data_IF_771368748199
#
_entry.id   IF_771368748199
#
_cell.length_a   1.000
_cell.length_b   1.000
_cell.length_c   1.000
_cell.angle_alpha   90.00
_cell.angle_beta   90.00
_cell.angle_gamma   90.00
#
_symmetry.space_group_name_H-M   'P 1'
#
loop_
_entity.id
_entity.type
_entity.pdbx_description
1 polymer ?
#
# COMPACT_ATOMS: atom_id res chain seq x y z
N UNK A 1 -4.91 0.57 52.48
CA UNK A 1 -4.15 0.66 51.79
C UNK A 1 -4.03 -0.82 50.82
N UNK A 2 -5.10 -0.96 49.38
CA UNK A 2 -4.78 -1.92 48.85
C UNK A 2 -4.68 -1.69 47.38
N UNK A 3 -3.34 -2.40 47.03
CA UNK A 3 -2.28 -2.24 46.42
C UNK A 3 -3.40 -3.07 45.18
N UNK A 4 -3.88 -2.52 44.11
CA UNK A 4 -4.45 -3.36 43.02
C UNK A 4 -3.60 -3.39 41.73
N UNK A 5 -2.39 -3.92 41.50
CA UNK A 5 -1.44 -4.10 40.38
C UNK A 5 -2.20 -4.59 38.80
N UNK A 6 -3.14 -3.31 38.47
CA UNK A 6 -3.88 -3.82 37.42
C UNK A 6 -3.46 -2.99 35.87
N UNK A 7 -2.13 -1.90 36.27
CA UNK A 7 -1.68 -1.02 34.62
C UNK A 7 -0.54 -1.85 33.83
N UNK A 8 -0.36 -3.52 34.42
CA UNK A 8 0.94 -3.88 33.69
C UNK A 8 0.39 -4.72 32.71
N UNK A 9 -1.04 -4.99 32.47
CA UNK A 9 -1.14 -6.26 31.61
C UNK A 9 -2.18 -5.52 29.97
N UNK A 10 -1.84 -4.10 30.59
CA UNK A 10 -2.31 -3.14 28.74
C UNK A 10 -1.25 -2.91 28.53
N UNK A 11 -0.15 -2.66 29.20
CA UNK A 11 1.41 -2.78 28.24
C UNK A 11 2.09 -3.74 27.07
N UNK A 12 1.70 -4.88 27.78
CA UNK A 12 1.98 -5.81 26.58
C UNK A 12 0.75 -6.17 25.79
N UNK A 13 -0.45 -6.18 26.23
CA UNK A 13 -0.98 -6.04 24.80
C UNK A 13 -0.95 -5.49 23.86
N UNK A 14 -0.73 -4.15 24.51
CA UNK A 14 -0.22 -2.99 22.69
C UNK A 14 0.82 -2.99 22.37
N UNK A 15 1.80 -3.77 23.49
CA UNK A 15 3.52 -3.71 22.28
C UNK A 15 3.31 -4.66 21.68
N UNK A 16 2.11 -5.53 21.44
CA UNK A 16 2.12 -6.56 20.41
C UNK A 16 1.54 -5.86 18.85
N UNK A 17 2.44 -4.61 18.67
CA UNK A 17 2.59 -4.22 17.17
C UNK A 17 2.73 -4.96 16.06
N UNK A 18 2.40 -5.81 16.08
CA UNK A 18 2.62 -6.52 14.44
C UNK A 18 3.31 -5.99 13.88
N UNK A 19 4.41 -6.45 13.74
CA UNK A 19 5.71 -5.95 12.74
C UNK A 19 4.74 -5.83 11.26
N UNK A 20 4.10 -5.27 10.94
CA UNK A 20 3.12 -5.48 9.57
C UNK A 20 4.71 -5.08 8.52
N UNK A 21 4.60 -6.23 7.74
CA UNK A 21 5.80 -5.83 6.74
C UNK A 21 5.27 -5.82 5.41
N UNK A 22 5.16 -4.94 4.87
CA UNK A 22 4.60 -4.28 3.56
C UNK A 22 5.99 -4.24 2.83
N UNK A 23 5.82 -4.40 1.44
CA UNK A 23 6.54 -4.03 0.06
C UNK A 23 5.88 -3.33 -0.36
N UNK A 24 5.80 -2.28 -0.63
CA UNK A 24 5.29 -1.04 -1.63
C UNK A 24 6.09 -0.46 -2.64
N UNK A 25 6.11 -0.81 -3.99
CA UNK A 25 6.59 -0.22 -5.04
C UNK A 25 6.06 1.06 -5.37
N UNK A 26 6.64 2.23 -5.74
CA UNK A 26 5.72 3.47 -6.65
C UNK A 26 5.65 2.97 -8.20
N UNK A 27 3.98 3.58 -7.80
CA UNK A 27 2.84 2.96 -9.04
C UNK A 27 3.51 3.80 -10.37
N UNK A 28 4.40 2.90 -11.81
CA UNK A 28 4.33 3.63 -12.87
C UNK A 28 3.88 2.97 -14.00
N UNK A 29 3.64 3.61 -15.12
CA UNK A 29 3.16 3.33 -16.13
C UNK A 29 4.26 2.34 -17.13
N UNK A 30 3.79 0.86 -17.34
CA UNK A 30 4.57 0.09 -18.02
C UNK A 30 5.62 0.76 -19.66
N UNK A 31 4.82 1.18 -20.19
CA UNK A 31 5.09 2.01 -21.46
C UNK A 31 6.23 3.11 -20.93
N UNK A 32 5.49 3.88 -20.10
CA UNK A 32 6.78 5.37 -20.32
C UNK A 32 7.53 5.67 -18.78
N UNK A 33 6.93 4.94 -18.09
CA UNK A 33 7.87 4.98 -16.66
C UNK A 33 7.07 5.93 -15.85
N UNK A 34 6.33 6.71 -16.20
CA UNK A 34 5.44 8.04 -16.03
C UNK A 34 4.71 7.41 -14.56
N UNK A 35 5.27 8.09 -13.14
CA UNK A 35 4.34 7.95 -12.19
C UNK A 35 3.31 9.03 -12.11
N UNK A 36 2.70 8.65 -10.72
CA UNK A 36 1.54 9.68 -9.99
C UNK A 36 2.24 10.96 -10.16
N UNK A 37 3.76 10.62 -9.43
CA UNK A 37 4.39 11.63 -8.90
C UNK A 37 4.75 12.82 -10.04
N UNK A 38 4.67 12.73 -11.40
CA UNK A 38 4.63 13.22 -13.01
C UNK A 38 3.18 13.46 -13.60
N UNK A 39 1.94 13.51 -12.54
CA UNK A 39 0.70 14.10 -12.99
C UNK A 39 -0.39 12.93 -13.76
N UNK A 40 0.47 11.71 -13.46
CA UNK A 40 -0.46 10.92 -14.38
C UNK A 40 -1.26 10.54 -13.64
N UNK A 41 -2.30 9.60 -14.61
CA UNK A 41 -3.60 9.13 -13.93
C UNK A 41 -3.00 7.24 -14.05
N UNK A 42 -2.35 6.30 -13.05
CA UNK A 42 -2.74 5.32 -13.38
C UNK A 42 -3.52 4.21 -13.26
N UNK A 43 -4.08 3.53 -14.05
CA UNK A 43 -4.89 2.25 -14.20
C UNK A 43 -4.36 1.25 -14.35
N UNK A 44 -5.17 0.17 -13.35
CA UNK A 44 -4.65 -1.05 -13.53
C UNK A 44 -5.12 -2.48 -14.48
N UNK A 45 -4.95 -2.54 -14.84
CA UNK A 45 -5.85 -3.78 -16.40
C UNK A 45 -5.28 -4.67 -15.62
N UNK A 46 -6.44 -6.04 -15.43
CA UNK A 46 -5.90 -7.27 -15.48
C UNK A 46 -5.49 -7.86 -17.16
N UNK A 47 -4.50 -8.75 -17.26
CA UNK A 47 -4.19 -9.60 -18.59
C UNK A 47 -3.97 -10.95 -18.11
N UNK A 48 -3.67 -12.06 -19.46
CA UNK A 48 -4.23 -13.31 -18.97
C UNK A 48 -2.67 -13.49 -17.97
N UNK A 49 -1.92 -12.84 -18.42
CA UNK A 49 -0.89 -12.98 -17.90
C UNK A 49 -0.38 -12.12 -16.42
N UNK A 50 -1.37 -11.45 -16.07
CA UNK A 50 -1.04 -10.58 -14.58
C UNK A 50 -2.05 -9.43 -15.00
N UNK A 51 -1.37 -8.53 -13.95
CA UNK A 51 -1.81 -7.22 -14.25
C UNK A 51 -0.59 -6.34 -14.60
N UNK A 52 -0.92 -5.35 -15.18
CA UNK A 52 -0.31 -4.20 -16.06
C UNK A 52 -0.84 -3.13 -15.59
N UNK A 53 0.32 -2.07 -15.79
CA UNK A 53 -0.18 -0.70 -15.44
C UNK A 53 0.10 0.77 -16.42
N UNK A 54 -1.09 1.40 -16.65
CA UNK A 54 -0.87 2.18 -17.45
C UNK A 54 -1.40 3.42 -17.08
N UNK A 55 -1.12 4.72 -17.92
CA UNK A 55 -1.23 6.07 -17.93
C UNK A 55 -2.76 6.43 -18.92
N UNK A 56 -2.95 7.46 -18.73
CA UNK A 56 -4.57 7.82 -19.80
C UNK A 56 -3.90 8.22 -20.91
N UNK A 57 -2.41 8.31 -21.41
CA UNK A 57 -2.53 8.16 -22.86
C UNK A 57 -2.27 6.54 -23.12
N UNK A 58 -1.53 6.05 -22.57
CA UNK A 58 -1.42 4.65 -22.71
C UNK A 58 -2.66 3.31 -22.20
N UNK A 59 -3.66 4.03 -22.25
CA UNK A 59 -4.58 3.17 -21.48
C UNK A 59 -5.87 3.97 -21.81
N UNK A 60 -6.51 4.66 -22.58
CA UNK A 60 -7.62 5.33 -22.86
C UNK A 60 -9.12 5.01 -22.02
N UNK A 61 -9.42 4.55 -20.71
CA UNK A 61 -10.38 4.64 -20.61
C UNK A 61 -11.60 4.94 -21.43
N UNK A 62 -11.76 5.24 -22.61
CA UNK A 62 -13.07 5.42 -23.26
C UNK A 62 -14.54 4.40 -22.68
#
# INVERSE_FOLDING_TARGET
>A
MQSTKSSMMQDLFFKKHSLVKSSVTEVECYICGRGVGDGCCISAKSLPNGMALFCELHYSLQ
#
